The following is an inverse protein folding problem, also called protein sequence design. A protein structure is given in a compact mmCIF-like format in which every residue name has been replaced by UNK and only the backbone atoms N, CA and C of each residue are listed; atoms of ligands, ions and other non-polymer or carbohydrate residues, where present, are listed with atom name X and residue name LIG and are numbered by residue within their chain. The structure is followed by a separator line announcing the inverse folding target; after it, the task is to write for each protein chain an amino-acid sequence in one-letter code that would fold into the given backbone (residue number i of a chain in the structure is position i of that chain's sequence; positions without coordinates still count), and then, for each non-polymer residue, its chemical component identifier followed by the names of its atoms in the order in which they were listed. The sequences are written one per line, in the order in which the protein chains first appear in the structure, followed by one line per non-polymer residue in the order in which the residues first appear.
data_IF_872519493402
#
_entry.id   IF_872519493402
#
_cell.length_a   1.000
_cell.length_b   1.000
_cell.length_c   1.000
_cell.angle_alpha   90.00
_cell.angle_beta   90.00
_cell.angle_gamma   90.00
#
_symmetry.space_group_name_H-M   'P 1'
#
loop_
_entity.id
_entity.type
_entity.pdbx_description
1 polymer ?
#
# COMPACT_ATOMS: atom_id res chain seq x y z
N UNK A 1 -3.59 -1.94 25.01
CA UNK A 1 -2.92 -2.53 25.29
C UNK A 1 -2.00 -1.75 26.77
N UNK A 2 -1.57 -2.30 27.89
CA UNK A 2 -1.23 -1.62 29.18
C UNK A 2 0.40 -0.78 28.74
N UNK A 3 0.36 0.36 28.41
CA UNK A 3 2.18 0.84 28.21
C UNK A 3 2.97 -0.29 29.04
N UNK A 4 2.68 -0.48 30.02
CA UNK A 4 3.97 -1.31 30.67
C UNK A 4 4.42 -2.36 30.04
N UNK A 5 3.64 -2.99 28.65
CA UNK A 5 4.06 -3.78 28.01
C UNK A 5 4.87 -3.60 26.65
N UNK A 6 5.28 -2.40 26.65
CA UNK A 6 6.08 -2.00 25.65
C UNK A 6 8.01 -1.71 26.15
N UNK A 7 8.55 -2.50 25.14
CA UNK A 7 10.15 -2.77 25.87
C UNK A 7 10.80 -1.38 24.62
N UNK A 8 11.11 -1.21 25.69
CA UNK A 8 11.97 0.48 25.13
C UNK A 8 13.14 0.43 24.11
N UNK A 9 12.81 0.73 22.98
CA UNK A 9 14.17 0.72 21.82
C UNK A 9 14.35 -0.78 21.49
N UNK A 10 13.11 -1.62 21.42
CA UNK A 10 12.98 -2.71 20.88
C UNK A 10 12.35 -2.50 19.25
N UNK A 11 13.11 -3.15 18.52
CA UNK A 11 12.85 -3.36 17.03
C UNK A 11 12.56 -4.66 16.28
N UNK A 12 10.86 -4.35 15.63
CA UNK A 12 10.61 -5.51 15.00
C UNK A 12 10.57 -5.21 13.29
N UNK A 13 11.40 -6.11 12.97
CA UNK A 13 11.48 -6.27 11.23
C UNK A 13 10.29 -6.99 10.92
N UNK A 14 10.09 -6.55 9.80
CA UNK A 14 8.68 -7.43 8.98
C UNK A 14 8.78 -7.39 7.73
N UNK A 15 9.06 -8.97 7.30
CA UNK A 15 9.56 -9.41 6.08
C UNK A 15 8.73 -10.17 5.43
N UNK A 16 8.51 -10.48 4.05
CA UNK A 16 7.42 -11.17 3.53
C UNK A 16 8.65 -12.12 2.67
N UNK A 17 8.53 -13.20 2.18
CA UNK A 17 9.75 -13.88 1.46
C UNK A 17 8.99 -15.59 1.09
N UNK A 18 8.96 -15.40 -0.55
CA UNK A 18 8.43 -16.68 -1.43
C UNK A 18 9.58 -16.80 -2.38
N UNK A 19 10.07 -18.32 -2.05
CA UNK A 19 10.76 -18.75 -3.07
C UNK A 19 12.10 -18.95 -3.33
N UNK A 20 12.94 -17.87 -2.00
CA UNK A 20 14.06 -17.01 -2.38
C UNK A 20 14.96 -17.89 -0.88
N UNK A 21 15.35 -18.96 -0.49
CA UNK A 21 16.03 -19.69 0.80
C UNK A 21 17.14 -18.80 0.34
N UNK A 22 18.02 -18.77 -0.18
CA UNK A 22 19.18 -18.43 -0.65
C UNK A 22 19.71 -17.02 -0.35
N UNK A 23 18.40 -16.06 -0.69
CA UNK A 23 18.62 -15.09 -0.21
C UNK A 23 18.53 -14.48 1.33
N UNK A 24 17.49 -15.20 1.75
CA UNK A 24 17.54 -15.25 3.39
C UNK A 24 18.71 -15.67 4.45
N UNK A 25 19.54 -16.34 3.66
CA UNK A 25 20.95 -16.89 4.31
C UNK A 25 21.81 -15.30 4.04
N UNK A 26 21.55 -14.72 2.79
CA UNK A 26 22.45 -13.61 3.23
C UNK A 26 21.77 -12.42 3.93
N UNK A 27 20.60 -12.07 4.17
CA UNK A 27 19.87 -11.49 4.55
C UNK A 27 20.47 -11.72 6.36
N UNK A 28 20.40 -12.81 6.31
CA UNK A 28 20.34 -13.58 8.13
C UNK A 28 21.89 -13.53 7.93
N UNK A 29 22.97 -13.70 7.70
CA UNK A 29 24.44 -12.98 8.14
C UNK A 29 24.97 -11.94 7.97
N UNK A 30 24.00 -10.39 6.96
CA UNK A 30 23.95 -9.33 7.23
C UNK A 30 23.56 -9.13 8.46
N UNK A 31 22.18 -9.40 8.92
CA UNK A 31 21.87 -9.16 10.21
C UNK A 31 22.87 -9.28 11.48
N UNK A 32 23.22 -10.43 11.30
CA UNK A 32 24.34 -11.19 12.27
C UNK A 32 25.43 -10.24 12.56
N UNK A 33 26.37 -10.31 11.63
CA UNK A 33 27.11 -9.08 11.63
C UNK A 33 26.94 -7.24 11.68
N UNK A 34 26.00 -6.86 11.74
CA UNK A 34 25.84 -5.90 11.37
C UNK A 34 25.24 -4.76 12.44
N UNK A 35 24.23 -6.00 13.42
CA UNK A 35 23.57 -5.73 13.99
C UNK A 35 23.95 -5.25 15.59
N UNK A 36 23.95 -4.44 16.26
CA UNK A 36 24.28 -4.22 17.85
C UNK A 36 24.41 -4.07 18.87
N UNK A 37 22.87 -4.39 19.26
CA UNK A 37 22.07 -4.73 19.94
C UNK A 37 21.17 -6.28 19.35
N UNK A 38 21.34 -7.05 19.53
CA UNK A 38 20.81 -8.71 18.51
C UNK A 38 19.22 -9.05 19.64
N UNK A 39 19.59 -8.80 20.94
CA UNK A 39 18.53 -9.30 21.96
C UNK A 39 17.42 -8.27 22.17
N UNK A 40 17.53 -6.98 21.29
CA UNK A 40 16.48 -5.81 21.36
C UNK A 40 15.84 -5.43 19.71
N UNK A 41 16.11 -7.17 18.66
CA UNK A 41 15.99 -6.67 17.41
C UNK A 41 15.32 -8.36 17.24
N UNK A 42 13.64 -8.22 16.64
CA UNK A 42 13.28 -9.46 16.12
C UNK A 42 12.59 -9.12 14.67
N UNK A 43 13.10 -10.61 14.15
CA UNK A 43 12.87 -10.41 12.79
C UNK A 43 11.18 -11.98 12.39
N UNK A 44 10.48 -10.99 11.87
CA UNK A 44 9.15 -11.92 11.60
C UNK A 44 8.90 -11.83 10.09
N UNK A 45 8.62 -12.95 9.66
CA UNK A 45 8.40 -13.31 8.20
C UNK A 45 7.74 -14.30 8.02
N UNK A 46 6.92 -13.50 6.81
CA UNK A 46 5.66 -14.32 6.32
C UNK A 46 6.24 -15.46 5.06
N UNK A 47 5.67 -16.53 5.32
CA UNK A 47 6.01 -17.32 4.12
C UNK A 47 4.36 -17.79 3.71
N UNK A 48 4.16 -18.05 2.46
CA UNK A 48 2.96 -18.28 1.83
C UNK A 48 3.09 -20.05 2.24
N UNK A 49 1.88 -20.44 2.36
CA UNK A 49 1.71 -22.05 3.03
C UNK A 49 2.05 -22.98 1.66
N UNK A 50 1.90 -22.01 0.27
CA UNK A 50 2.47 -23.37 -0.79
C UNK A 50 3.63 -22.85 -1.33
N UNK A 51 4.46 -22.41 -0.56
CA UNK A 51 5.82 -22.11 -0.49
C UNK A 51 6.48 -23.43 -0.10
N UNK A 52 6.72 -24.15 -0.78
CA UNK A 52 7.29 -25.51 -0.34
C UNK A 52 8.90 -25.64 -0.48
N UNK A 53 9.58 -24.85 -1.43
CA UNK A 53 10.82 -24.61 -1.30
C UNK A 53 11.40 -24.02 0.10
N UNK A 54 10.73 -22.74 0.24
CA UNK A 54 11.28 -21.76 2.05
C UNK A 54 10.69 -22.43 3.21
N UNK A 55 9.77 -23.35 2.92
CA UNK A 55 9.56 -23.85 4.23
C UNK A 55 10.06 -25.37 4.46
N UNK A 56 10.69 -26.26 3.17
CA UNK A 56 11.98 -27.07 3.09
C UNK A 56 12.98 -26.28 4.48
N UNK A 57 13.60 -25.64 3.99
CA UNK A 57 14.37 -24.68 3.92
C UNK A 57 14.58 -24.28 5.49
N UNK A 58 13.47 -23.47 6.23
CA UNK A 58 13.02 -24.04 7.52
C UNK A 58 12.79 -24.93 8.13
N UNK A 59 12.62 -26.23 7.78
CA UNK A 59 12.11 -27.52 8.38
C UNK A 59 13.66 -27.92 8.52
N UNK A 60 14.33 -27.89 7.67
CA UNK A 60 15.77 -28.45 7.57
C UNK A 60 17.03 -27.63 8.52
N UNK A 61 16.04 -26.35 9.30
CA UNK A 61 17.14 -25.48 10.10
C UNK A 61 18.32 -24.83 9.24
N UNK A 62 18.21 -24.55 7.95
CA UNK A 62 19.23 -24.16 7.08
C UNK A 62 19.07 -22.70 7.60
N UNK A 63 18.05 -22.18 8.54
CA UNK A 63 17.82 -20.87 8.13
C UNK A 63 17.49 -20.21 10.12
N UNK A 64 18.27 -20.79 10.68
CA UNK A 64 18.19 -20.79 11.77
C UNK A 64 18.89 -19.80 12.74
N UNK A 65 19.57 -18.91 12.07
CA UNK A 65 20.80 -18.29 12.43
C UNK A 65 20.84 -17.13 11.90
N UNK A 66 19.89 -16.19 12.17
CA UNK A 66 20.20 -14.96 11.81
C UNK A 66 20.81 -13.59 12.86
N UNK A 67 21.07 -13.96 14.37
CA UNK A 67 22.19 -13.19 15.24
C UNK A 67 21.06 -12.48 15.73
N UNK A 68 19.95 -13.01 15.60
CA UNK A 68 18.63 -12.34 15.95
C UNK A 68 17.55 -12.79 16.43
N UNK A 69 16.17 -13.10 16.75
CA UNK A 69 15.12 -13.85 16.86
C UNK A 69 14.17 -13.37 15.92
N UNK A 70 14.13 -15.05 15.67
CA UNK A 70 13.37 -14.83 13.93
C UNK A 70 12.01 -15.82 14.21
N UNK A 71 11.28 -15.57 14.43
CA UNK A 71 10.03 -15.66 13.92
C UNK A 71 9.23 -16.21 12.67
N UNK A 72 8.17 -17.23 12.43
CA UNK A 72 7.72 -17.45 11.15
C UNK A 72 6.20 -17.62 11.18
N UNK A 73 5.65 -17.17 10.09
CA UNK A 73 4.38 -17.06 10.14
C UNK A 73 4.17 -17.22 8.80
N UNK A 74 3.27 -18.89 8.79
CA UNK A 74 2.73 -19.49 7.40
C UNK A 74 1.63 -19.01 7.22
N UNK A 75 1.34 -18.59 6.37
CA UNK A 75 -0.16 -18.30 5.68
C UNK A 75 -0.95 -18.32 4.48
N UNK A 76 -1.80 -18.31 4.26
CA UNK A 76 -2.29 -18.37 2.80
C UNK A 76 -2.26 -17.21 1.90
N UNK A 77 -1.72 -17.79 0.41
CA UNK A 77 -0.78 -17.26 -0.28
C UNK A 77 -2.04 -15.69 -1.08
N UNK A 78 -1.77 -14.73 -0.25
CA UNK A 78 -3.11 -13.49 -0.01
C UNK A 78 -2.61 -12.53 -1.03
N UNK A 79 -3.57 -11.50 -1.26
CA UNK A 79 -3.85 -10.78 -2.38
C UNK A 79 -2.85 -9.71 -2.51
N UNK A 80 -1.46 -9.41 -1.87
CA UNK A 80 -0.31 -8.71 -2.24
C UNK A 80 0.16 -8.64 -0.76
N UNK A 81 1.46 -7.83 -1.17
CA UNK A 81 2.79 -7.73 -0.14
C UNK A 81 2.17 -7.34 1.15
N UNK A 82 1.14 -5.79 0.76
CA UNK A 82 0.72 -5.01 1.72
C UNK A 82 -0.24 -5.68 3.10
N UNK A 83 -0.89 -6.96 2.24
CA UNK A 83 -1.53 -7.47 2.85
C UNK A 83 -0.98 -8.52 4.08
N UNK A 84 0.09 -9.20 3.38
CA UNK A 84 1.11 -9.63 4.31
C UNK A 84 1.88 -9.34 5.84
N UNK A 85 2.39 -8.05 4.61
CA UNK A 85 3.15 -7.16 5.96
C UNK A 85 1.93 -6.73 6.91
N UNK A 86 0.99 -6.39 7.06
CA UNK A 86 -0.18 -5.95 7.94
C UNK A 86 -0.53 -6.98 8.47
N UNK A 87 -0.51 -8.47 8.13
CA UNK A 87 -0.75 -9.48 9.16
C UNK A 87 0.28 -10.00 10.06
N UNK A 88 1.27 -9.75 9.59
CA UNK A 88 2.76 -9.62 10.32
C UNK A 88 2.49 -9.12 11.49
N UNK A 89 2.13 -7.54 11.16
CA UNK A 89 2.01 -6.75 12.22
C UNK A 89 1.22 -6.76 13.39
N UNK A 90 0.19 -6.96 12.69
CA UNK A 90 -1.36 -7.53 13.71
C UNK A 90 -1.18 -8.51 14.59
N UNK A 91 0.16 -9.68 13.95
CA UNK A 91 0.15 -10.67 14.67
C UNK A 91 1.72 -10.82 15.40
N UNK A 92 2.64 -9.80 15.31
CA UNK A 92 3.51 -9.55 15.48
C UNK A 92 3.71 -8.63 16.39
N UNK A 93 4.86 -8.48 17.33
CA UNK A 93 5.90 -7.34 18.14
C UNK A 93 4.94 -6.84 19.28
N UNK A 94 4.13 -7.39 19.64
CA UNK A 94 3.34 -6.75 20.82
C UNK A 94 4.14 -5.46 21.74
N UNK A 95 5.50 -6.20 21.95
CA UNK A 95 6.21 -5.27 23.13
C UNK A 95 7.04 -4.17 22.17
N UNK A 96 7.41 -4.29 20.90
CA UNK A 96 8.13 -3.87 20.05
C UNK A 96 8.32 -1.99 19.68
N UNK A 97 8.60 -1.52 20.23
CA UNK A 97 8.30 0.35 19.82
C UNK A 97 8.77 1.03 18.37
N UNK A 98 9.12 0.12 18.09
CA UNK A 98 9.53 0.45 16.68
C UNK A 98 9.76 -0.43 15.61
N UNK A 99 9.09 -0.59 14.46
CA UNK A 99 9.20 -1.33 13.47
C UNK A 99 9.35 -1.15 12.15
N UNK A 100 10.12 -1.74 11.31
CA UNK A 100 10.94 -1.40 10.38
C UNK A 100 10.56 -2.49 9.13
N UNK A 101 9.91 -1.92 7.99
CA UNK A 101 9.51 -3.43 6.49
C UNK A 101 11.12 -3.30 5.76
N UNK A 102 11.46 -4.53 5.97
CA UNK A 102 12.44 -4.93 5.06
C UNK A 102 11.95 -6.20 3.86
N UNK A 103 12.77 -5.87 2.73
CA UNK A 103 12.88 -6.74 2.05
C UNK A 103 13.32 -8.34 2.00
N UNK A 104 13.17 -9.64 1.48
CA UNK A 104 14.06 -10.66 1.09
C UNK A 104 15.29 -10.80 0.68
N UNK A 105 15.32 -9.59 -0.15
CA UNK A 105 16.52 -9.67 -1.08
C UNK A 105 17.43 -8.11 -0.56
N UNK A 106 17.42 -7.90 0.25
CA UNK A 106 18.27 -6.16 0.88
C UNK A 106 18.86 -6.68 2.04
N UNK A 107 20.14 -6.40 2.26
CA UNK A 107 20.85 -6.65 3.09
C UNK A 107 21.65 -5.06 3.92
N UNK A 108 22.14 -5.07 5.02
CA UNK A 108 21.85 -4.04 6.02
C UNK A 108 23.45 -3.79 5.70
N UNK A 109 24.55 -2.67 5.03
CA UNK A 109 25.66 -2.72 5.02
C UNK A 109 26.29 -1.68 6.15
N UNK A 110 25.35 -0.64 7.19
CA UNK A 110 25.94 -0.46 7.91
C UNK A 110 26.48 -0.92 9.48
N UNK A 111 27.26 -1.22 10.23
CA UNK A 111 27.01 -1.56 11.57
C UNK A 111 26.43 -0.75 12.45
N UNK A 112 25.33 -1.16 13.62
CA UNK A 112 24.99 -0.61 14.45
C UNK A 112 23.67 -0.15 13.92
N UNK A 113 22.89 -0.34 12.81
CA UNK A 113 22.18 0.57 11.93
C UNK A 113 20.91 0.26 13.26
N UNK A 114 20.44 -0.63 13.88
CA UNK A 114 19.36 -0.80 15.17
C UNK A 114 19.56 0.51 16.09
N UNK A 115 20.87 1.08 16.42
CA UNK A 115 21.19 2.27 17.31
C UNK A 115 21.39 3.66 16.76
N UNK A 116 21.49 3.63 15.19
CA UNK A 116 20.89 4.48 14.45
C UNK A 116 19.24 5.16 14.33
N UNK A 117 18.35 3.93 14.47
CA UNK A 117 17.18 4.15 14.67
C UNK A 117 16.74 4.22 16.09
N UNK A 118 17.27 3.14 17.33
CA UNK A 118 17.00 3.77 18.17
C UNK A 118 17.28 5.51 18.61
N UNK A 119 18.40 5.64 18.38
CA UNK A 119 18.89 7.08 18.68
C UNK A 119 18.06 8.65 17.38
N UNK A 120 17.23 7.91 16.73
CA UNK A 120 16.53 8.88 15.75
C UNK A 120 15.05 8.40 16.59
N UNK A 121 14.62 7.82 16.87
CA UNK A 121 12.71 7.57 17.82
C UNK A 121 13.42 8.11 19.36
N UNK A 122 14.18 8.31 19.77
CA UNK A 122 14.52 9.63 20.70
C UNK A 122 14.48 10.55 20.45
N UNK A 123 14.10 11.05 19.48
CA UNK A 123 13.93 12.64 18.71
C UNK A 123 12.72 12.90 19.26
N UNK A 124 11.45 11.76 18.72
CA UNK A 124 10.64 11.54 18.57
C UNK A 124 9.59 10.71 20.45
N UNK A 125 9.67 11.85 21.33
CA UNK A 125 9.06 11.49 22.59
C UNK A 125 7.75 10.90 22.68
N UNK A 126 6.39 11.63 21.38
CA UNK A 126 5.19 10.90 21.64
C UNK A 126 5.20 9.84 20.78
N UNK A 127 6.15 8.53 20.05
CA UNK A 127 6.44 7.82 19.32
C UNK A 127 6.07 7.70 18.13
N UNK A 128 5.81 9.38 17.51
CA UNK A 128 5.11 9.19 15.87
C UNK A 128 6.43 10.08 14.86
N UNK A 129 6.55 8.74 14.40
CA UNK A 129 7.56 9.12 13.22
C UNK A 129 7.71 8.33 12.05
N UNK A 130 7.74 8.65 10.77
CA UNK A 130 8.36 7.83 9.72
C UNK A 130 10.07 8.04 9.45
N UNK A 131 10.40 6.72 9.34
CA UNK A 131 12.16 7.47 9.15
C UNK A 131 12.15 6.40 7.92
N UNK A 132 13.32 6.60 7.08
CA UNK A 132 13.53 5.59 6.13
C UNK A 132 15.26 5.44 6.07
N UNK A 133 15.96 4.74 5.38
CA UNK A 133 17.27 3.86 5.19
C UNK A 133 17.42 4.70 3.76
N UNK A 134 18.83 5.33 3.80
CA UNK A 134 19.07 5.84 2.16
C UNK A 134 19.38 4.48 1.45
N UNK A 135 18.48 4.50 0.09
CA UNK A 135 18.39 3.73 -0.56
C UNK A 135 18.64 5.00 -2.20
N UNK A 136 19.78 4.26 -2.68
CA UNK A 136 20.36 4.85 -4.00
C UNK A 136 19.29 4.76 -4.96
N UNK A 137 18.54 3.87 -5.05
CA UNK A 137 17.71 3.41 -6.35
C UNK A 137 16.55 4.31 -6.00
N UNK A 138 16.01 5.08 -5.09
CA UNK A 138 14.76 5.67 -4.82
C UNK A 138 15.03 6.56 -3.93
N UNK A 139 15.37 7.55 -4.50
CA UNK A 139 15.88 8.71 -3.38
C UNK A 139 14.75 9.03 -3.30
N UNK A 140 13.38 9.48 -3.86
CA UNK A 140 12.32 9.96 -3.43
C UNK A 140 11.26 9.48 -3.05
N UNK A 141 11.55 8.39 -2.68
CA UNK A 141 10.64 7.44 -2.10
C UNK A 141 11.13 6.78 -0.29
N UNK A 142 10.01 5.89 0.31
CA UNK A 142 10.78 6.08 1.52
C UNK A 142 10.12 3.70 1.26
N UNK A 143 11.50 3.40 0.53
CA UNK A 143 11.05 2.06 0.50
C UNK A 143 10.91 0.83 1.23
N UNK A 144 11.65 1.24 2.47
CA UNK A 144 12.03 0.87 3.82
C UNK A 144 11.85 1.56 4.85
N UNK A 145 10.38 1.79 5.07
CA UNK A 145 10.03 2.67 5.87
C UNK A 145 9.98 2.01 7.39
N UNK A 146 10.33 2.92 8.42
CA UNK A 146 10.61 2.62 9.96
C UNK A 146 9.53 3.53 10.49
N UNK A 147 8.92 2.80 11.21
CA UNK A 147 7.62 3.21 11.98
C UNK A 147 7.66 3.33 13.35
N UNK A 148 7.59 4.46 13.96
CA UNK A 148 7.34 4.80 15.56
C UNK A 148 6.16 3.84 15.48
N UNK A 149 5.70 3.00 16.64
CA UNK A 149 4.37 2.26 17.51
C UNK A 149 3.45 3.33 17.15
N UNK A 150 3.42 4.44 17.79
CA UNK A 150 2.02 5.44 17.85
C UNK A 150 1.45 6.15 16.25
N UNK A 151 2.16 5.78 15.31
CA UNK A 151 2.39 5.77 14.12
C UNK A 151 1.27 5.13 13.73
N UNK A 152 1.60 3.64 13.73
CA UNK A 152 1.03 2.05 13.36
C UNK A 152 -0.32 2.51 13.96
N UNK A 153 -0.63 2.61 15.68
CA UNK A 153 -1.64 2.55 16.41
C UNK A 153 -2.45 3.63 15.65
N UNK A 154 -2.31 5.17 15.63
CA UNK A 154 -3.09 6.24 15.24
C UNK A 154 -3.84 5.53 13.34
N UNK A 155 -2.88 5.27 12.66
CA UNK A 155 -3.33 4.78 11.34
C UNK A 155 -4.48 3.78 11.13
N UNK A 156 -3.77 2.59 12.05
CA UNK A 156 -4.47 0.90 12.02
C UNK A 156 -4.13 0.48 10.89
N UNK A 157 -2.90 0.65 10.12
CA UNK A 157 -1.86 0.17 9.02
C UNK A 157 -0.67 0.03 8.90
N UNK A 158 -0.19 -0.66 8.41
CA UNK A 158 1.12 -0.28 7.99
C UNK A 158 1.18 0.28 6.50
N UNK A 159 0.55 -0.36 5.68
CA UNK A 159 0.16 0.38 4.67
C UNK A 159 -1.21 0.51 3.76
N UNK A 160 -2.06 0.88 3.04
CA UNK A 160 -3.08 1.20 2.74
C UNK A 160 -3.31 -0.16 1.90
N UNK A 161 -4.61 -1.04 2.37
CA UNK A 161 -4.96 -2.12 1.48
C UNK A 161 -5.42 -2.26 0.28
N UNK A 162 -5.43 -0.73 -0.16
CA UNK A 162 -5.51 -0.68 -1.68
C UNK A 162 -4.55 -1.21 -2.73
N UNK A 163 -3.09 -1.16 -2.79
CA UNK A 163 -2.32 -1.52 -3.21
C UNK A 163 -1.86 -3.24 -3.15
N UNK A 164 -1.85 -4.02 -4.44
CA UNK A 164 -1.48 -5.13 -4.67
C UNK A 164 0.09 -4.92 -4.56
N UNK A 165 0.88 -4.29 -5.09
CA UNK A 165 1.98 -3.59 -5.00
C UNK A 165 2.29 -2.04 -5.25
N UNK A 166 3.70 -1.63 -5.11
CA UNK A 166 3.51 -0.26 -5.39
C UNK A 166 3.10 0.57 -5.06
N UNK A 167 3.50 1.49 -4.60
CA UNK A 167 2.86 3.07 -3.89
C UNK A 167 2.70 3.11 -3.00
N UNK A 168 2.67 2.12 -2.42
CA UNK A 168 2.65 1.70 -0.64
C UNK A 168 4.04 2.50 0.06
N UNK A 169 4.90 2.55 -0.09
CA UNK A 169 5.94 3.15 0.39
C UNK A 169 5.84 4.73 0.04
N UNK A 170 5.40 5.11 -1.59
CA UNK A 170 5.42 6.45 -1.93
C UNK A 170 3.62 7.38 -0.72
N UNK A 171 3.36 6.15 -1.06
CA UNK A 171 1.87 6.88 0.32
C UNK A 171 2.39 7.10 1.70
N UNK A 172 2.90 6.11 2.42
CA UNK A 172 3.43 6.46 3.62
C UNK A 172 4.46 7.81 3.88
N UNK A 173 5.00 7.94 2.71
CA UNK A 173 6.35 8.72 2.41
C UNK A 173 5.60 9.90 2.61
N UNK A 174 4.71 10.43 1.90
CA UNK A 174 3.89 11.60 1.36
C UNK A 174 2.92 11.83 3.01
N UNK A 175 2.22 10.87 3.63
CA UNK A 175 2.01 11.51 4.94
C UNK A 175 3.24 11.66 6.03
N UNK A 176 3.90 11.68 5.91
CA UNK A 176 5.34 11.68 6.69
C UNK A 176 5.93 12.80 6.21
N UNK A 177 6.10 13.18 5.40
CA UNK A 177 5.98 14.79 4.87
C UNK A 177 4.56 15.71 5.13
N UNK A 178 3.81 15.78 4.71
CA UNK A 178 3.14 16.32 5.21
C UNK A 178 2.24 16.77 6.51
N UNK A 179 2.93 15.57 7.34
CA UNK A 179 2.89 15.29 8.40
C UNK A 179 4.26 15.89 9.41
N UNK A 180 5.77 16.15 9.42
CA UNK A 180 6.67 16.71 9.71
C UNK A 180 7.12 16.10 10.17
N UNK A 181 6.66 14.46 9.91
CA UNK A 181 7.52 13.74 10.98
C UNK A 181 8.29 12.77 9.81
N UNK A 182 8.45 13.13 8.75
CA UNK A 182 9.70 12.16 7.87
C UNK A 182 10.98 12.30 8.66
N UNK A 183 12.40 11.56 8.64
CA UNK A 183 13.54 11.49 8.47
C UNK A 183 14.18 10.47 7.22
N UNK A 184 15.15 10.97 7.10
CA UNK A 184 16.15 9.82 6.21
C UNK A 184 17.15 9.57 7.45
N UNK A 185 17.57 8.57 7.50
CA UNK A 185 18.82 7.73 8.07
C UNK A 185 20.02 7.89 7.29
N UNK A 186 21.34 7.98 8.23
CA UNK A 186 22.32 7.26 7.28
C UNK A 186 22.47 5.88 7.18
N UNK A 187 21.97 4.65 7.00
CA UNK A 187 21.54 3.76 6.91
C UNK A 187 22.14 2.90 5.65
N UNK A 188 23.17 2.58 5.22
CA UNK A 188 23.27 2.23 3.60
C UNK A 188 22.76 0.31 3.80
N UNK A 189 21.70 0.13 2.71
CA UNK A 189 21.20 -0.71 2.24
C UNK A 189 21.84 -1.32 1.09
N UNK A 190 22.14 -2.68 0.84
CA UNK A 190 22.46 -2.98 -0.58
C UNK A 190 20.99 -4.21 -1.14
N UNK A 191 20.91 -4.11 -2.17
CA UNK A 191 20.24 -5.29 -2.68
C UNK A 191 20.72 -6.75 -3.36
N UNK A 192 20.53 -7.91 -3.00
CA UNK A 192 21.22 -8.60 -3.24
C UNK A 192 20.71 -9.15 -4.95
N UNK A 193 22.07 -9.35 -5.96
CA UNK A 193 22.21 -9.56 -6.66
C UNK A 193 21.58 -10.92 -7.63
N UNK A 194 20.28 -10.87 -8.01
CA UNK A 194 19.69 -12.04 -8.56
C UNK A 194 18.26 -11.65 -9.56
N UNK A 195 18.10 -12.62 -10.17
CA UNK A 195 16.64 -12.67 -10.97
C UNK A 195 15.63 -12.86 -9.90
N UNK A 196 15.03 -12.31 -9.44
CA UNK A 196 13.72 -12.58 -8.79
C UNK A 196 12.62 -13.91 -9.46
N UNK A 197 12.51 -14.65 -9.21
CA UNK A 197 11.36 -15.79 -10.11
C UNK A 197 10.23 -15.14 -9.71
N UNK A 198 9.45 -14.65 -8.98
CA UNK A 198 8.28 -13.73 -9.01
C UNK A 198 8.17 -12.83 -10.14
N UNK A 199 6.88 -13.48 -11.06
CA UNK A 199 6.96 -12.48 -12.09
C UNK A 199 5.62 -11.31 -11.31
N UNK A 200 5.65 -9.95 -11.79
CA UNK A 200 4.94 -8.62 -11.05
C UNK A 200 4.04 -8.21 -12.53
N UNK A 201 2.58 -8.22 -11.64
CA UNK A 201 1.92 -7.68 -13.10
C UNK A 201 1.88 -6.49 -12.63
N UNK A 202 1.93 -5.27 -13.74
CA UNK A 202 2.15 -3.63 -13.09
C UNK A 202 1.40 -3.40 -14.50
N UNK A 203 0.04 -3.13 -13.58
CA UNK A 203 -0.71 -2.08 -14.52
C UNK A 203 -0.64 -0.59 -13.65
N UNK A 204 0.60 -0.16 -14.18
CA UNK A 204 1.04 0.84 -13.80
C UNK A 204 0.52 2.19 -13.98
N UNK A 205 -0.21 2.65 -15.37
CA UNK A 205 -1.03 3.67 -14.73
C UNK A 205 -2.32 3.63 -14.23
N UNK A 206 -2.82 2.54 -14.22
CA UNK A 206 -4.22 2.49 -13.37
C UNK A 206 -3.83 3.21 -12.12
N UNK A 207 -3.17 2.15 -11.83
CA UNK A 207 -2.61 2.10 -10.08
C UNK A 207 -1.98 3.93 -9.91
N UNK A 208 -1.47 4.44 -10.73
CA UNK A 208 -0.75 5.55 -10.47
C UNK A 208 -1.73 6.76 -10.55
N UNK A 209 -2.56 6.85 -11.42
CA UNK A 209 -3.93 7.44 -11.59
C UNK A 209 -5.18 7.39 -10.09
N UNK A 210 -5.12 5.79 -9.62
CA UNK A 210 -5.51 5.52 -8.54
C UNK A 210 -4.92 6.13 -7.31
N UNK A 211 -3.57 6.27 -7.07
CA UNK A 211 -2.87 7.12 -6.30
C UNK A 211 -2.78 8.31 -6.00
N UNK A 212 -2.65 9.18 -7.10
CA UNK A 212 -3.12 10.51 -8.01
C UNK A 212 -4.48 10.92 -7.00
N UNK A 213 -5.77 10.15 -7.60
CA UNK A 213 -6.51 10.78 -7.06
C UNK A 213 -7.53 10.47 -5.45
N UNK A 214 -6.10 9.22 -4.88
CA UNK A 214 -6.69 9.52 -3.52
C UNK A 214 -5.99 10.58 -2.75
N UNK A 215 -5.54 11.58 -2.85
CA UNK A 215 -4.41 12.17 -2.43
C UNK A 215 -4.95 12.97 -1.12
N UNK A 216 -6.69 13.06 -1.43
CA UNK A 216 -7.37 13.39 0.18
C UNK A 216 -7.05 12.29 1.08
N UNK A 217 -7.20 10.97 1.02
CA UNK A 217 -6.81 9.95 1.82
C UNK A 217 -5.66 10.10 2.59
N UNK A 218 -4.73 10.71 1.95
CA UNK A 218 -2.97 10.97 2.26
C UNK A 218 -3.46 12.02 3.18
N UNK A 219 -4.49 12.92 2.73
CA UNK A 219 -4.30 14.50 3.87
C UNK A 219 -4.86 14.27 4.88
N UNK A 220 -6.36 13.39 4.78
CA UNK A 220 -6.85 12.69 5.96
C UNK A 220 -6.15 11.98 7.03
N UNK A 221 -5.36 11.25 6.70
CA UNK A 221 -4.10 10.55 7.39
C UNK A 221 -3.15 11.55 8.07
N UNK A 222 -2.43 12.55 7.43
CA UNK A 222 -1.75 12.91 7.72
C UNK A 222 -2.12 14.13 8.91
N UNK A 223 -3.58 14.33 9.05
CA UNK A 223 -4.15 14.89 9.92
C UNK A 223 -4.63 14.36 11.08
N UNK A 224 -4.76 13.42 10.43
CA UNK A 224 -4.62 11.93 11.96
C UNK A 224 -3.07 12.05 13.27
N UNK A 225 -2.17 11.62 11.88
CA UNK A 225 -1.21 11.81 12.48
C UNK A 225 -0.37 12.99 13.34
N UNK A 226 -0.84 14.14 12.85
CA UNK A 226 -0.65 15.55 13.38
C UNK A 226 -1.59 15.71 14.98
N UNK A 227 -2.70 15.46 14.85
CA UNK A 227 -4.08 15.25 15.96
C UNK A 227 -2.94 14.07 17.37
N UNK A 228 -2.31 13.16 16.79
CA UNK A 228 -1.89 12.30 17.99
C UNK A 228 -0.37 12.60 18.06
N UNK A 229 -0.07 13.58 17.74
CA UNK A 229 1.58 14.26 18.06
C UNK A 229 1.76 15.20 19.67
N UNK A 230 0.44 15.45 20.16
CA UNK A 230 0.58 15.69 21.61
C UNK A 230 0.66 17.52 21.30
N UNK A 231 0.84 18.22 20.33
CA UNK A 231 2.01 19.43 19.62
C UNK A 231 0.73 20.26 20.51
N UNK A 232 1.63 21.63 20.94
CA UNK A 232 1.09 22.85 20.96
C UNK A 232 -0.24 23.60 20.43
N UNK A 233 -1.02 24.15 20.42
CA UNK A 233 -1.46 24.67 19.55
C UNK A 233 -1.15 25.65 18.28
N UNK A 234 0.07 26.21 18.78
CA UNK A 234 0.58 26.80 17.99
C UNK A 234 1.91 25.84 16.87
N UNK A 235 2.33 25.27 17.44
CA UNK A 235 2.77 24.13 16.57
C UNK A 235 1.69 23.42 15.82
N UNK A 236 0.66 22.71 16.40
CA UNK A 236 0.18 21.91 15.61
C UNK A 236 -0.57 23.08 13.69
N UNK A 237 -0.85 24.25 14.49
CA UNK A 237 -1.36 25.46 13.73
C UNK A 237 -0.05 25.49 12.27
N UNK A 238 1.18 25.28 12.65
CA UNK A 238 2.30 24.84 11.95
C UNK A 238 1.82 23.89 11.01
N UNK A 239 1.80 22.81 11.70
CA UNK A 239 2.10 21.63 11.34
C UNK A 239 1.02 21.20 10.09
N UNK A 240 -0.54 21.87 10.14
CA UNK A 240 -1.07 21.87 9.71
C UNK A 240 -1.33 23.01 8.12
N UNK A 241 -0.80 23.99 8.55
CA UNK A 241 -0.26 24.90 7.08
C UNK A 241 1.07 24.10 6.42
N UNK A 242 1.80 23.27 6.86
CA UNK A 242 2.98 22.99 6.52
C UNK A 242 2.11 21.47 5.55
N UNK A 243 1.05 20.36 5.93
CA UNK A 243 0.27 19.81 5.51
C UNK A 243 -0.19 20.23 3.99
N UNK A 244 -0.78 21.33 4.00
CA UNK A 244 -1.91 22.21 3.37
C UNK A 244 -0.63 22.56 1.78
N UNK A 245 0.25 22.77 1.93
CA UNK A 245 1.79 23.50 1.53
C UNK A 245 2.14 22.42 0.95
N UNK A 246 2.43 21.34 1.54
CA UNK A 246 2.84 19.88 0.62
C UNK A 246 1.89 19.15 -0.13
N UNK A 247 0.52 19.35 0.39
CA UNK A 247 -0.65 18.97 -0.59
C UNK A 247 -0.45 19.54 -1.92
N UNK A 248 -0.57 21.22 -1.85
CA UNK A 248 -0.70 21.88 -2.80
C UNK A 248 0.52 21.73 -3.66
N UNK A 249 1.61 21.47 -3.42
CA UNK A 249 2.37 21.21 -4.06
C UNK A 249 2.66 19.48 -4.81
N UNK A 250 2.40 18.52 -4.21
CA UNK A 250 1.87 17.46 -5.05
C UNK A 250 0.82 17.36 -5.68
N UNK A 251 -0.48 18.09 -6.13
CA UNK A 251 -1.17 18.52 -6.87
C UNK A 251 -0.60 19.02 -8.14
N UNK A 252 0.34 19.99 -7.56
CA UNK A 252 0.71 20.41 -9.23
C UNK A 252 1.95 19.17 -9.47
N UNK A 253 2.42 18.65 -9.18
CA UNK A 253 3.23 17.73 -9.47
C UNK A 253 2.73 16.32 -9.77
N UNK A 254 1.76 16.18 -10.02
CA UNK A 254 0.31 15.43 -10.26
C UNK A 254 0.07 15.37 -12.34
N UNK A 255 0.12 16.91 -11.95
CA UNK A 255 -0.04 17.28 -13.30
C UNK A 255 1.08 16.76 -14.68
N UNK A 256 2.14 16.69 -13.97
CA UNK A 256 3.17 15.91 -14.80
C UNK A 256 3.77 15.07 -14.40
N UNK A 257 3.37 14.27 -13.95
CA UNK A 257 3.25 12.92 -13.43
C UNK A 257 3.19 11.59 -14.16
N UNK A 258 1.38 12.05 -15.05
CA UNK A 258 0.75 11.53 -15.96
C UNK A 258 1.28 11.31 -17.17
N UNK A 259 2.33 12.27 -17.52
CA UNK A 259 3.46 11.96 -18.80
C UNK A 259 4.68 10.88 -18.46
N UNK A 260 5.04 10.37 -17.40
CA UNK A 260 6.18 9.58 -17.07
C UNK A 260 5.80 7.90 -17.05
N UNK A 261 4.17 8.25 -16.53
CA UNK A 261 3.44 6.79 -16.62
C UNK A 261 3.01 6.11 -18.37
N UNK A 262 3.14 6.95 -19.22
CA UNK A 262 2.55 6.78 -20.53
C UNK A 262 4.20 5.94 -21.32
N UNK A 263 5.75 6.52 -20.52
CA UNK A 263 6.58 5.93 -21.40
C UNK A 263 6.87 4.26 -20.76
N UNK A 264 6.20 4.49 -19.63
CA UNK A 264 6.33 2.93 -19.14
C UNK A 264 5.18 2.09 -19.38
N UNK A 265 4.51 2.51 -20.57
CA UNK A 265 3.05 1.95 -21.22
C UNK A 265 3.78 0.97 -22.45
N UNK A 266 4.98 1.44 -22.80
CA UNK A 266 5.54 0.79 -24.12
C UNK A 266 6.04 -0.03 -23.95
N UNK A 267 7.45 0.01 -22.86
CA UNK A 267 7.95 -1.22 -22.48
C UNK A 267 8.00 -2.24 -21.60
N UNK A 268 7.39 -2.69 -21.13
CA UNK A 268 6.83 -3.96 -20.24
C UNK A 268 5.74 -4.53 -19.65
N UNK A 269 4.14 -4.22 -20.68
CA UNK A 269 3.53 -4.33 -19.51
C UNK A 269 2.44 -5.44 -20.89
N UNK A 270 3.35 -6.48 -21.45
CA UNK A 270 1.78 -7.25 -21.89
C UNK A 270 1.10 -7.72 -20.68
N UNK A 271 -0.33 -7.29 -20.98
CA UNK A 271 -1.38 -7.17 -20.21
C UNK A 271 -1.69 -8.55 -20.67
N UNK A 272 -1.25 -9.56 -19.91
CA UNK A 272 -2.04 -10.69 -19.69
C UNK A 272 -3.92 -10.79 -19.90
N UNK A 273 -4.23 -12.51 -20.03
CA UNK A 273 -5.46 -12.32 -20.06
C UNK A 273 -5.95 -12.38 -18.70
N UNK A 274 -7.03 -12.22 -18.77
CA UNK A 274 -7.96 -11.54 -17.31
C UNK A 274 -7.24 -13.30 -16.70
N UNK A 275 -7.33 -14.46 -17.04
CA UNK A 275 -7.19 -15.73 -16.82
C UNK A 275 -5.59 -15.63 -16.47
N UNK A 276 -4.79 -15.97 -17.31
CA UNK A 276 -3.43 -15.57 -17.04
C UNK A 276 -3.27 -14.48 -15.89
N UNK A 277 -3.69 -13.38 -15.34
CA UNK A 277 -3.93 -12.44 -14.33
C UNK A 277 -4.00 -13.47 -13.03
N UNK A 278 -5.03 -14.31 -13.16
CA UNK A 278 -6.20 -14.94 -11.98
C UNK A 278 -5.29 -16.27 -11.39
N UNK A 279 -4.41 -16.95 -12.43
CA UNK A 279 -3.99 -17.87 -12.65
C UNK A 279 -2.19 -17.28 -11.61
N UNK A 280 -2.00 -16.21 -11.70
CA UNK A 280 -0.68 -15.17 -11.67
C UNK A 280 -0.63 -15.28 -10.06
N UNK A 281 -1.76 -14.05 -9.59
CA UNK A 281 -2.10 -13.52 -8.49
C UNK A 281 -3.62 -13.59 -8.04
N UNK A 282 -4.47 -14.37 -7.26
CA UNK A 282 -5.34 -14.44 -7.20
C UNK A 282 -5.76 -13.80 -6.61
N UNK A 283 -5.15 -12.95 -6.03
CA UNK A 283 -5.75 -11.53 -5.34
C UNK A 283 -5.30 -10.37 -5.41
N UNK A 284 -4.35 -10.52 -6.60
CA UNK A 284 -4.46 -8.97 -7.75
C UNK A 284 -6.02 -8.35 -7.82
N UNK A 285 -6.46 -9.79 -9.19
CA UNK A 285 -7.82 -9.25 -9.47
C UNK A 285 -8.93 -8.54 -8.20
N UNK A 286 -8.67 -9.09 -7.11
CA UNK A 286 -9.50 -8.23 -6.17
C UNK A 286 -9.54 -6.91 -6.04
N UNK A 287 -8.13 -6.62 -5.72
CA UNK A 287 -7.52 -5.49 -5.34
C UNK A 287 -7.96 -4.50 -6.51
N UNK A 288 -7.69 -5.06 -7.98
CA UNK A 288 -8.09 -3.81 -9.05
C UNK A 288 -9.47 -3.83 -8.79
N UNK A 289 -10.44 -4.69 -8.50
CA UNK A 289 -11.63 -4.87 -8.22
C UNK A 289 -12.20 -3.88 -7.51
N UNK A 290 -11.93 -4.21 -5.96
CA UNK A 290 -11.71 -3.04 -4.50
C UNK A 290 -11.76 -1.51 -5.53
N UNK A 291 -10.33 -1.49 -6.16
CA UNK A 291 -10.01 -0.02 -6.22
C UNK A 291 -10.77 0.98 -7.32
N UNK A 292 -11.57 -0.22 -8.40
CA UNK A 292 -12.51 0.89 -9.47
C UNK A 292 -13.90 0.58 -8.83
N UNK A 293 -13.90 -0.03 -7.50
CA UNK A 293 -15.19 0.22 -6.98
C UNK A 293 -15.40 1.34 -5.99
N UNK A 294 -13.87 1.56 -5.63
CA UNK A 294 -13.75 3.19 -4.37
C UNK A 294 -13.71 3.87 -6.13
N UNK A 295 -13.31 3.99 -7.13
CA UNK A 295 -12.78 4.87 -7.84
C UNK A 295 -14.85 5.52 -7.76
N UNK A 296 -15.73 4.48 -8.28
CA UNK A 296 -16.93 5.09 -8.40
C UNK A 296 -17.78 5.26 -7.40
N UNK A 297 -17.43 4.59 -5.97
CA UNK A 297 -17.61 5.49 -5.09
C UNK A 297 -17.26 7.18 -4.65
N UNK A 298 -16.44 7.07 -5.26
CA UNK A 298 -15.47 8.55 -4.88
C UNK A 298 -16.62 9.47 -6.16
N UNK A 299 -16.49 9.11 -7.66
CA UNK A 299 -17.23 9.87 -8.69
C UNK A 299 -18.87 10.00 -8.27
N UNK A 300 -19.35 9.06 -7.23
CA UNK A 300 -20.63 9.41 -6.52
C UNK A 300 -21.24 10.19 -5.59
N UNK A 301 -19.97 10.17 -4.63
CA UNK A 301 -19.90 11.49 -3.71
C UNK A 301 -19.69 12.49 -4.69
N UNK A 302 -18.95 12.49 -5.71
CA UNK A 302 -18.32 14.14 -5.90
C UNK A 302 -19.93 14.62 -7.06
N UNK A 303 -20.82 13.55 -7.91
CA UNK A 303 -21.97 13.68 -8.09
C UNK A 303 -22.75 14.54 -7.56
N UNK A 304 -22.89 13.42 -6.01
CA UNK A 304 -24.03 14.48 -4.72
C UNK A 304 -23.62 15.68 -4.45
N UNK A 305 -22.04 15.81 -4.47
CA UNK A 305 -21.84 17.51 -4.76
C UNK A 305 -22.10 18.60 -5.77
N UNK A 306 -22.56 17.62 -6.89
CA UNK A 306 -22.68 18.38 -7.98
C UNK A 306 -21.36 18.97 -8.57
N UNK A 307 -20.40 17.71 -8.03
CA UNK A 307 -18.49 18.59 -9.07
C UNK A 307 -18.90 17.32 -10.23
N UNK A 308 -19.09 17.61 -11.05
CA UNK A 308 -19.33 16.73 -11.96
C UNK A 308 -18.52 16.55 -12.68
N UNK A 309 -17.45 17.87 -13.32
CA UNK A 309 -16.18 17.44 -13.47
C UNK A 309 -15.40 16.85 -13.15
N UNK A 310 -15.31 16.45 -11.73
CA UNK A 310 -14.32 16.05 -10.59
C UNK A 310 -14.51 14.53 -10.47
N UNK A 311 -16.05 14.18 -10.63
CA UNK A 311 -16.30 12.93 -10.70
C UNK A 311 -16.10 12.10 -12.06
N UNK A 312 -16.04 12.82 -12.80
CA UNK A 312 -15.48 12.05 -14.60
C UNK A 312 -14.11 12.01 -14.46
N UNK A 313 -12.98 12.61 -13.54
CA UNK A 313 -11.80 12.11 -13.37
C UNK A 313 -11.60 10.71 -12.43
N UNK A 314 -12.46 10.19 -11.80
CA UNK A 314 -12.76 9.21 -11.16
C UNK A 314 -13.31 7.99 -11.98
N UNK A 315 -14.39 8.42 -12.77
CA UNK A 315 -14.83 7.37 -13.58
C UNK A 315 -13.53 6.53 -14.99
N UNK A 316 -13.19 8.21 -15.42
CA UNK A 316 -12.24 7.79 -16.54
C UNK A 316 -10.48 7.12 -16.04
N UNK A 317 -10.39 7.38 -14.90
CA UNK A 317 -9.47 5.71 -13.63
C UNK A 317 -9.59 4.77 -14.13
N UNK A 318 -11.23 4.61 -13.88
CA UNK A 318 -11.38 3.21 -13.84
C UNK A 318 -12.22 2.48 -15.61
N UNK A 319 -11.33 3.48 -16.34
CA UNK A 319 -11.61 3.16 -17.94
C UNK A 319 -10.08 2.46 -18.34
N UNK A 320 -8.91 2.68 -17.42
CA UNK A 320 -7.94 2.58 -17.33
C UNK A 320 -7.34 1.54 -16.85
N UNK A 321 -8.41 0.31 -16.27
CA UNK A 321 -8.32 -0.56 -15.99
C UNK A 321 -8.54 -2.16 -16.25
N UNK A 322 -8.26 -3.12 -16.23
CA UNK A 322 -9.18 -4.38 -17.09
C UNK A 322 -10.23 -4.54 -16.56
N UNK A 323 -10.35 -4.18 -15.76
CA UNK A 323 -12.11 -4.27 -15.56
C UNK A 323 -12.95 -3.61 -15.77
N UNK A 324 -13.75 -3.34 -16.77
CA UNK A 324 -14.77 -2.30 -17.26
C UNK A 324 -16.01 -2.80 -16.68
N UNK A 325 -16.61 -2.18 -15.62
CA UNK A 325 -18.10 -1.82 -15.45
C UNK A 325 -18.78 -0.88 -16.18
N UNK A 326 -19.85 -1.44 -16.82
CA UNK A 326 -21.20 -0.35 -17.34
C UNK A 326 -21.58 0.51 -16.09
N UNK A 327 -21.73 0.45 -14.98
CA UNK A 327 -22.51 1.31 -14.24
C UNK A 327 -21.00 2.48 -14.18
N UNK A 328 -19.84 2.64 -14.42
CA UNK A 328 -18.94 3.77 -14.71
C UNK A 328 -19.05 4.65 -15.81
N UNK A 329 -19.08 3.67 -16.65
CA UNK A 329 -19.69 4.68 -18.29
C UNK A 329 -21.40 5.21 -17.77
N UNK A 330 -22.37 4.49 -17.56
CA UNK A 330 -23.27 4.84 -17.19
C UNK A 330 -23.58 6.41 -16.15
N UNK A 331 -22.95 6.06 -15.26
CA UNK A 331 -22.33 7.69 -14.46
C UNK A 331 -21.48 8.84 -14.83
N UNK A 332 -20.83 8.29 -16.24
CA UNK A 332 -19.96 9.36 -17.14
C UNK A 332 -20.73 9.77 -18.05
N UNK A 333 -21.83 9.46 -18.53
CA UNK A 333 -22.96 9.59 -19.59
C UNK A 333 -23.65 10.91 -18.26
N UNK A 334 -23.67 10.53 -17.49
CA UNK A 334 -25.01 11.52 -16.43
C UNK A 334 -23.96 12.66 -15.95
N UNK A 335 -22.77 12.56 -15.82
CA UNK A 335 -22.13 13.09 -15.65
C UNK A 335 -21.49 14.50 -17.12
N UNK A 336 -21.88 13.90 -18.08
CA UNK A 336 -21.54 14.72 -19.15
C UNK A 336 -22.40 15.59 -19.25
N UNK A 337 -23.71 15.05 -19.75
CA UNK A 337 -25.27 15.78 -19.31
C UNK A 337 -25.69 16.69 -18.65
N UNK A 338 -25.24 16.59 -17.22
CA UNK A 338 -25.21 17.59 -16.38
C UNK A 338 -24.58 18.95 -16.41
N UNK A 339 -23.04 18.23 -17.63
CA UNK A 339 -22.42 19.48 -17.99
C UNK A 339 -22.48 20.21 -19.44
N UNK A 340 -23.73 19.93 -19.64
CA UNK A 340 -24.19 20.23 -21.35
C UNK A 340 -23.98 19.76 -22.00
N UNK A 341 -22.58 18.45 -21.97
CA UNK A 341 -21.90 17.75 -23.02
C UNK A 341 -22.46 16.80 -23.60
N UNK A 342 -23.78 17.14 -24.20
CA UNK A 342 -24.42 16.21 -24.57
C UNK A 342 -24.21 15.28 -25.99
N UNK A 343 -23.34 15.54 -27.05
CA UNK A 343 -22.91 15.47 -27.88
C UNK A 343 -21.90 14.03 -27.37
N UNK A 344 -20.93 14.35 -26.31
CA UNK A 344 -20.00 13.46 -25.72
C UNK A 344 -20.61 12.33 -24.97
N UNK A 345 -21.48 13.00 -24.50
CA UNK A 345 -22.54 11.83 -23.85
C UNK A 345 -23.20 10.76 -24.57
N UNK A 346 -24.11 11.33 -25.49
CA UNK A 346 -24.66 10.35 -26.31
C UNK A 346 -23.53 9.16 -27.58
N UNK A 347 -22.08 9.60 -27.97
CA UNK A 347 -21.58 9.01 -28.42
C UNK A 347 -20.52 7.93 -27.32
N UNK A 348 -20.82 7.92 -26.17
CA UNK A 348 -19.87 7.09 -25.46
C UNK A 348 -21.23 6.31 -25.09
N UNK A 349 -22.49 6.45 -25.06
CA UNK A 349 -23.37 5.57 -24.96
C UNK A 349 -23.75 4.64 -25.65
N UNK A 350 -23.60 5.28 -27.23
CA UNK A 350 -23.84 4.67 -28.45
C UNK A 350 -22.71 3.59 -28.51
N UNK A 351 -21.21 4.31 -28.51
CA UNK A 351 -19.99 3.52 -28.26
C UNK A 351 -20.17 1.79 -27.14
N UNK A 352 -20.95 2.56 -25.78
CA UNK A 352 -20.81 1.59 -24.89
C UNK A 352 -22.05 0.16 -25.45
N UNK A 353 -23.02 0.96 -26.32
CA UNK A 353 -23.97 -0.27 -26.84
C UNK A 353 -23.76 -1.30 -27.83
N UNK A 354 -22.52 -0.72 -28.09
CA UNK A 354 -22.31 -1.56 -29.62
C UNK A 354 -20.95 -2.26 -28.78
N UNK A 355 -20.42 -2.05 -27.81
CA UNK A 355 -19.15 -2.85 -27.37
C UNK A 355 -19.82 -4.21 -26.60
N UNK A 356 -21.09 -3.57 -26.07
CA UNK A 356 -21.81 -4.61 -25.28
C UNK A 356 -23.09 -4.96 -25.93
N UNK A 357 -22.95 -5.90 -26.85
CA UNK A 357 -24.52 -6.64 -27.06
C UNK A 357 -24.91 -7.48 -25.78
N UNK A 358 -26.48 -7.42 -26.51
CA UNK A 358 -27.21 -7.81 -24.89
C UNK A 358 -26.43 -9.58 -24.26
N UNK A 359 -25.68 -9.50 -23.60
CA UNK A 359 -25.87 -10.71 -22.82
C UNK A 359 -26.83 -10.80 -22.27
N UNK A 360 -27.69 -12.04 -22.39
CA UNK A 360 -29.15 -11.90 -21.48
C UNK A 360 -29.27 -10.98 -19.83
N UNK A 361 -29.52 -10.29 -19.73
CA UNK A 361 -29.91 -9.46 -18.76
C UNK A 361 -29.77 -10.68 -17.20
N UNK A 362 -30.64 -12.11 -17.00
CA UNK A 362 -30.32 -12.76 -16.43
C UNK A 362 -28.89 -13.40 -16.01
N UNK A 363 -28.58 -13.89 -17.41
CA UNK A 363 -26.94 -14.27 -16.74
C UNK A 363 -25.75 -12.97 -16.56
N UNK A 364 -26.19 -12.04 -16.68
CA UNK A 364 -25.18 -10.71 -16.37
C UNK A 364 -25.51 -10.55 -14.75
N UNK A 365 -26.64 -10.52 -14.30
CA UNK A 365 -27.45 -10.47 -12.72
C UNK A 365 -26.37 -11.82 -11.98
N UNK A 366 -26.36 -12.70 -12.37
CA UNK A 366 -26.36 -14.27 -11.96
C UNK A 366 -24.67 -14.09 -11.65
N UNK A 367 -24.25 -13.85 -13.22
CA UNK A 367 -22.68 -13.32 -12.63
C UNK A 367 -22.48 -12.19 -11.74
N UNK A 368 -22.69 -11.41 -11.90
CA UNK A 368 -22.56 -10.83 -10.89
C UNK A 368 -22.84 -10.93 -9.50
N UNK A 369 -24.01 -11.70 -9.45
CA UNK A 369 -24.46 -12.04 -8.10
C UNK A 369 -23.78 -13.33 -7.66
N UNK A 370 -22.97 -14.09 -8.69
CA UNK A 370 -22.29 -15.40 -8.34
C UNK A 370 -21.02 -14.88 -7.65
N UNK A 371 -20.44 -13.39 -8.71
CA UNK A 371 -18.77 -12.58 -7.61
C UNK A 371 -19.73 -12.07 -6.81
N UNK A 372 -19.84 -11.63 -6.43
CA UNK A 372 -20.71 -10.59 -4.84
C UNK A 372 -21.08 -12.03 -3.76
N UNK A 373 -21.51 -13.04 -4.45
CA UNK A 373 -22.21 -13.59 -3.11
C UNK A 373 -21.27 -14.69 -2.80
N UNK A 374 -20.20 -15.13 -3.46
CA UNK A 374 -19.44 -16.35 -3.24
C UNK A 374 -18.48 -15.20 -2.05
N UNK A 375 -17.77 -14.31 -2.10
CA UNK A 375 -17.10 -13.71 -1.43
C UNK A 375 -17.85 -11.92 -0.40
N UNK A 376 -18.78 -11.24 -0.86
CA UNK A 376 -19.23 -10.47 -0.57
C UNK A 376 -19.93 -10.36 0.90
N UNK A 377 -20.65 -11.80 1.21
CA UNK A 377 -21.12 -11.51 2.81
C UNK A 377 -20.25 -10.71 3.79
N UNK A 378 -19.14 -10.86 3.97
CA UNK A 378 -17.75 -10.05 4.78
C UNK A 378 -18.07 -8.41 4.77
N UNK A 379 -18.11 -8.34 3.47
CA UNK A 379 -17.67 -6.67 3.40
C UNK A 379 -19.00 -5.74 3.53
N UNK A 380 -19.71 -6.33 2.76
CA UNK A 380 -21.55 -5.16 2.49
C UNK A 380 -21.97 -5.49 4.13
N UNK A 381 -22.10 -6.03 4.81
CA UNK A 381 -22.52 -6.09 6.56
C UNK A 381 -21.63 -5.26 7.08
N UNK A 382 -20.49 -5.21 6.81
CA UNK A 382 -19.36 -4.22 7.88
C UNK A 382 -19.93 -2.80 7.43
N UNK A 383 -20.24 -2.93 6.58
CA UNK A 383 -20.37 -0.86 6.04
C UNK A 383 -21.95 -0.02 6.12
N UNK A 384 -22.55 -1.36 6.18
CA UNK A 384 -24.19 -0.93 6.46
C UNK A 384 -24.26 -1.01 8.18
N UNK A 385 -23.82 -1.73 8.90
CA UNK A 385 -23.55 -1.64 10.14
C UNK A 385 -22.91 -0.54 10.99
N UNK A 386 -21.90 0.00 10.27
CA UNK A 386 -21.61 1.11 10.99
C UNK A 386 -21.78 2.53 10.80
N UNK A 387 -22.76 2.67 9.95
CA UNK A 387 -24.14 3.80 10.07
C UNK A 387 -23.54 5.22 10.51
N UNK A 388 -22.31 5.40 10.41
CA UNK A 388 -21.87 6.35 10.30
C UNK A 388 -21.06 7.44 8.91
N UNK A 389 -21.65 8.44 8.72
CA UNK A 389 -21.15 9.21 7.63
C UNK A 389 -20.01 9.89 8.00
N UNK A 390 -19.07 9.84 7.44
CA UNK A 390 -18.14 10.85 7.99
C UNK A 390 -18.31 12.03 8.45
N UNK A 391 -18.05 13.03 9.24
CA UNK A 391 -18.23 14.59 9.61
C UNK A 391 -17.47 15.00 8.28
#
# INVERSE_FOLDING_TARGET
MNESQIHRGEICLIMATRGRPEFLTEVFAALKSTTAQPDKVSLWLYVDEDDAITRKAIDSSALNDAGVKVNWHIGPNTSGLCETQHTLWRNSGKTAEIFMILADDICFMTSGWDDIIRDTSKKFPNGIFLACPYDPTSADTCTYPIFGRRWLETLQYIFPGHFPYWWDDRWVHQIGEMAGCYVRLPIDLRPIRGKGKTRRMRDLPFWARFFQLTLDERKDSAKKIIEAMNLTPEEKSAALKNLEQHATELEKQQEKFSDLYTIFQEERFTLHTPEERRAFNPGYFKKEADAVALMIQFAQWRMAEKKFADAIKFLDATFMSNIRLRQAIDLKVQCLRELGKNSEADKLAKETLAAWPEMNFFRRIFRFLGMVATEGKTMIIGFLQSGKKPK
#
